data_IF_719883015018
#
_entry.id   IF_719883015018
#
_cell.length_a   1.000
_cell.length_b   1.000
_cell.length_c   1.000
_cell.angle_alpha   90.00
_cell.angle_beta   90.00
_cell.angle_gamma   90.00
#
_symmetry.space_group_name_H-M   'P 1'
#
loop_
_entity.id
_entity.type
_entity.pdbx_description
1 polymer ?
#
# COMPACT_ATOMS: atom_id res chain seq x y z
N UNK A 1 -19.19 -42.24 -27.90
CA UNK A 1 -19.30 -41.03 -27.60
C UNK A 1 -18.32 -40.75 -26.34
N UNK A 2 -18.37 -39.29 -26.47
CA UNK A 2 -17.19 -38.48 -26.19
C UNK A 2 -17.05 -38.06 -24.27
N UNK A 3 -16.07 -39.08 -24.15
CA UNK A 3 -15.46 -38.43 -22.74
C UNK A 3 -14.64 -37.16 -22.96
N UNK A 4 -15.34 -36.13 -22.07
CA UNK A 4 -14.64 -34.41 -22.21
C UNK A 4 -13.72 -34.48 -21.28
N UNK A 5 -12.72 -33.92 -21.33
CA UNK A 5 -11.72 -33.54 -20.80
C UNK A 5 -11.46 -32.25 -19.77
N UNK A 6 -11.54 -32.80 -18.77
CA UNK A 6 -11.59 -31.49 -17.78
C UNK A 6 -10.04 -31.26 -16.94
N UNK A 7 -9.01 -31.76 -17.55
CA UNK A 7 -7.74 -31.81 -17.41
C UNK A 7 -7.11 -30.69 -17.71
N UNK A 8 -7.21 -30.21 -18.86
CA UNK A 8 -6.50 -29.31 -19.71
C UNK A 8 -6.77 -27.61 -18.94
N UNK A 9 -8.36 -27.84 -18.81
CA UNK A 9 -9.16 -25.99 -18.76
C UNK A 9 -8.12 -25.74 -17.58
N UNK A 10 -7.90 -26.02 -16.26
CA UNK A 10 -7.84 -26.09 -14.84
C UNK A 10 -6.14 -25.47 -14.75
N UNK A 11 -5.58 -26.30 -15.91
CA UNK A 11 -3.94 -26.19 -16.04
C UNK A 11 -3.65 -24.61 -16.78
N UNK A 12 -4.11 -24.67 -17.79
CA UNK A 12 -4.23 -23.31 -18.47
C UNK A 12 -4.79 -22.15 -17.71
N UNK A 13 -5.65 -22.01 -16.79
CA UNK A 13 -6.70 -21.01 -16.08
C UNK A 13 -5.09 -20.65 -14.96
N UNK A 14 -4.36 -21.74 -14.40
CA UNK A 14 -3.32 -21.57 -13.16
C UNK A 14 -2.19 -20.99 -14.18
N UNK A 15 -1.83 -20.97 -15.51
CA UNK A 15 -0.75 -20.22 -16.02
C UNK A 15 -0.60 -18.86 -16.43
N UNK A 16 -2.53 -18.47 -17.08
CA UNK A 16 -2.66 -17.19 -16.87
C UNK A 16 -2.93 -16.42 -15.77
N UNK A 17 -2.75 -16.82 -14.82
CA UNK A 17 -3.21 -16.21 -13.22
C UNK A 17 -1.61 -16.10 -12.66
N UNK A 18 -0.58 -17.03 -13.12
CA UNK A 18 0.41 -17.05 -12.61
C UNK A 18 1.27 -15.97 -13.75
N UNK A 19 1.05 -16.04 -14.62
CA UNK A 19 1.54 -14.51 -15.62
C UNK A 19 0.74 -12.83 -15.12
N UNK A 20 -0.19 -13.18 -14.81
CA UNK A 20 -0.87 -12.10 -14.55
C UNK A 20 -0.24 -11.52 -13.24
N UNK A 21 0.18 -12.24 -12.14
CA UNK A 21 0.48 -11.79 -10.79
C UNK A 21 2.24 -11.62 -11.12
N UNK A 22 2.77 -12.16 -12.01
CA UNK A 22 4.39 -11.47 -12.40
C UNK A 22 4.52 -10.84 -13.11
N UNK A 23 3.58 -10.02 -13.54
CA UNK A 23 3.43 -8.52 -14.48
C UNK A 23 2.60 -7.84 -13.55
N UNK A 24 2.45 -8.01 -12.84
CA UNK A 24 1.35 -7.00 -11.76
C UNK A 24 2.64 -7.11 -10.46
N UNK A 25 3.08 -7.91 -9.88
CA UNK A 25 4.33 -7.92 -9.36
C UNK A 25 5.54 -6.74 -9.74
N UNK A 26 5.67 -6.82 -11.29
CA UNK A 26 6.60 -5.94 -12.22
C UNK A 26 5.89 -4.79 -11.89
N UNK A 27 4.57 -4.14 -11.70
CA UNK A 27 4.03 -2.74 -11.79
C UNK A 27 4.39 -2.37 -10.43
N UNK A 28 4.12 -3.45 -9.53
CA UNK A 28 4.30 -2.88 -7.99
C UNK A 28 5.42 -2.45 -7.83
N UNK A 29 6.11 -3.44 -8.17
CA UNK A 29 8.38 -3.01 -8.25
C UNK A 29 8.88 -1.76 -8.65
N UNK A 30 7.69 -0.96 -9.39
CA UNK A 30 8.27 0.06 -9.87
C UNK A 30 7.56 1.32 -8.85
N UNK A 31 6.68 0.96 -7.32
CA UNK A 31 6.70 2.07 -6.71
C UNK A 31 7.76 1.54 -5.38
N UNK A 32 8.84 2.41 -5.48
CA UNK A 32 10.03 2.22 -4.60
C UNK A 32 9.60 1.92 -3.15
N UNK A 33 9.06 2.65 -2.52
CA UNK A 33 8.43 1.84 -0.91
C UNK A 33 7.32 1.34 -0.65
N UNK A 34 7.74 0.03 0.03
CA UNK A 34 6.50 -0.71 0.36
C UNK A 34 5.49 0.08 0.40
N UNK A 35 5.28 0.99 1.61
CA UNK A 35 4.26 1.69 2.31
C UNK A 35 3.38 2.24 0.83
N UNK A 36 4.13 2.95 0.12
CA UNK A 36 3.81 3.33 -1.48
C UNK A 36 2.93 2.37 -1.93
N UNK A 37 3.45 0.88 -2.18
CA UNK A 37 2.91 -0.08 -2.22
C UNK A 37 1.45 -0.25 -1.87
N UNK A 38 1.11 -0.51 -0.62
CA UNK A 38 0.29 -0.34 0.33
C UNK A 38 -0.79 1.07 -0.45
N UNK A 39 -0.38 2.22 -0.25
CA UNK A 39 -1.45 3.41 -0.36
C UNK A 39 -1.89 3.17 -1.78
N UNK A 40 -1.11 2.87 -3.34
CA UNK A 40 -1.40 2.81 -4.40
C UNK A 40 -2.73 1.60 -4.11
N UNK A 41 -2.28 0.21 -4.01
CA UNK A 41 -3.18 -1.05 -3.91
C UNK A 41 -4.42 -0.44 -2.85
N UNK A 42 -4.68 0.05 -2.09
CA UNK A 42 -5.47 0.89 -1.15
C UNK A 42 -6.28 1.78 -1.95
N UNK A 43 -5.85 2.73 -2.82
CA UNK A 43 -6.33 3.23 -3.87
C UNK A 43 -6.94 3.15 -5.11
N UNK A 44 -6.69 1.42 -5.13
CA UNK A 44 -7.54 0.69 -6.55
C UNK A 44 -9.02 0.53 -5.77
N UNK A 45 -9.04 -0.06 -4.04
CA UNK A 45 -10.20 -0.88 -3.79
C UNK A 45 -11.08 -0.11 -3.38
N UNK A 46 -12.34 -0.07 -4.16
CA UNK A 46 -13.89 1.25 -3.69
C UNK A 46 -14.14 0.51 -2.06
N UNK A 47 -14.48 1.25 -1.39
CA UNK A 47 -14.54 1.74 -0.12
C UNK A 47 -15.75 1.08 -0.02
N UNK A 48 -16.66 1.30 -0.81
CA UNK A 48 -18.17 0.76 -0.73
C UNK A 48 -18.50 -0.56 -0.45
N UNK A 49 -17.74 -1.13 -1.81
CA UNK A 49 -17.76 -2.46 -1.88
C UNK A 49 -16.72 -3.32 -1.30
N UNK A 50 -15.61 -3.16 -0.83
CA UNK A 50 -14.32 -4.09 -0.73
C UNK A 50 -13.88 -4.33 -2.22
N UNK A 51 -14.41 -4.49 -3.38
CA UNK A 51 -13.51 -5.03 -4.96
C UNK A 51 -12.56 -3.39 -5.40
N UNK A 52 -11.74 -4.47 -5.68
CA UNK A 52 -10.24 -3.90 -6.46
C UNK A 52 -11.05 -3.16 -8.32
N UNK A 53 -10.44 -2.05 -8.51
CA UNK A 53 -10.53 -1.91 -9.53
C UNK A 53 -9.48 -1.12 -10.43
N UNK A 54 -8.79 -1.91 -12.00
CA UNK A 54 -7.97 -1.48 -12.28
C UNK A 54 -8.11 -1.90 -13.62
N UNK A 55 -7.99 -1.08 -14.47
CA UNK A 55 -9.04 -0.97 -15.83
C UNK A 55 -8.11 -2.04 -16.91
N UNK A 56 -6.71 -1.61 -16.72
CA UNK A 56 -5.72 -2.53 -17.46
C UNK A 56 -5.72 -4.14 -17.36
N UNK A 57 -6.25 -4.23 -15.99
CA UNK A 57 -6.08 -5.42 -15.94
C UNK A 57 -7.65 -6.32 -15.83
N UNK A 58 -8.20 -5.55 -15.92
CA UNK A 58 -10.14 -6.12 -15.73
C UNK A 58 -9.97 -6.53 -17.93
N UNK A 59 -9.42 -5.44 -18.26
CA UNK A 59 -9.32 -5.21 -20.23
C UNK A 59 -8.45 -6.97 -20.15
N UNK A 60 -7.50 -7.29 -19.83
CA UNK A 60 -6.90 -8.40 -20.49
C UNK A 60 -7.16 -9.57 -20.03
N UNK A 61 -7.91 -9.51 -18.61
CA UNK A 61 -7.94 -10.75 -17.76
C UNK A 61 -9.26 -11.25 -16.67
N UNK A 62 -10.05 -9.84 -17.14
CA UNK A 62 -11.34 -10.07 -16.66
C UNK A 62 -11.38 -9.06 -14.92
N UNK A 63 -12.64 -8.79 -14.24
CA UNK A 63 -12.53 -8.07 -13.49
C UNK A 63 -13.09 -9.10 -12.40
N UNK A 64 -13.25 -10.17 -12.15
CA UNK A 64 -13.06 -10.93 -10.76
C UNK A 64 -11.68 -11.40 -10.47
N UNK A 65 -10.92 -12.21 -11.92
CA UNK A 65 -9.95 -12.21 -11.78
C UNK A 65 -8.75 -11.09 -11.03
N UNK A 66 -9.05 -9.59 -12.04
CA UNK A 66 -8.17 -8.34 -11.80
C UNK A 66 -8.43 -8.01 -10.33
N UNK A 67 -9.54 -8.38 -9.50
CA UNK A 67 -10.19 -8.01 -8.02
C UNK A 67 -9.40 -9.16 -7.11
N UNK A 68 -9.11 -10.00 -7.83
CA UNK A 68 -8.67 -11.40 -7.35
C UNK A 68 -6.85 -11.42 -6.65
N UNK A 69 -6.50 -10.94 -7.88
CA UNK A 69 -4.80 -10.69 -7.87
C UNK A 69 -4.74 -9.40 -6.89
N UNK A 70 -5.35 -8.02 -7.56
CA UNK A 70 -5.25 -6.68 -6.77
C UNK A 70 -5.12 -7.32 -5.18
N UNK A 71 -6.47 -7.66 -4.65
CA UNK A 71 -6.85 -8.13 -3.08
C UNK A 71 -5.61 -8.78 -2.44
N UNK A 72 -5.03 -9.79 -3.34
CA UNK A 72 -3.96 -10.52 -2.63
C UNK A 72 -2.66 -10.33 -2.84
N UNK A 73 -2.44 -9.39 -3.55
CA UNK A 73 -0.98 -8.39 -3.88
C UNK A 73 -1.56 -7.32 -2.42
N UNK A 74 -2.44 -7.01 -2.09
CA UNK A 74 -2.62 -5.88 -1.03
C UNK A 74 -2.62 -6.40 0.08
N UNK A 75 -2.93 -7.69 0.60
CA UNK A 75 -2.96 -8.35 1.59
C UNK A 75 -1.57 -8.56 2.17
N UNK A 76 -0.42 -9.48 1.41
CA UNK A 76 0.89 -9.79 1.23
C UNK A 76 1.57 -8.53 1.69
N UNK A 77 1.49 -7.78 0.31
CA UNK A 77 2.52 -6.23 0.79
C UNK A 77 2.01 -5.75 2.51
N UNK A 78 0.44 -6.08 2.80
CA UNK A 78 0.56 -5.64 4.09
C UNK A 78 1.17 -6.47 5.25
N UNK A 79 0.81 -7.49 5.18
CA UNK A 79 1.62 -8.79 6.12
C UNK A 79 3.24 -7.93 6.14
N UNK A 80 3.79 -7.85 4.50
CA UNK A 80 5.52 -7.93 4.65
C UNK A 80 5.50 -6.47 5.32
N UNK A 81 4.95 -5.30 5.21
CA UNK A 81 5.23 -4.59 5.92
C UNK A 81 5.29 -3.68 7.06
N UNK A 82 4.12 -5.35 7.60
CA UNK A 82 3.91 -5.23 9.49
C UNK A 82 5.04 -5.61 10.07
N UNK A 83 5.81 -6.88 9.50
CA UNK A 83 6.88 -7.44 9.79
C UNK A 83 8.29 -6.64 10.01
N UNK A 84 7.89 -5.40 9.12
CA UNK A 84 8.98 -4.12 9.45
C UNK A 84 9.30 -3.89 10.80
N UNK A 85 10.73 -3.46 11.58
CA UNK A 85 10.67 -3.07 12.75
C UNK A 85 10.31 -1.25 12.71
N UNK A 86 9.93 -0.52 13.61
CA UNK A 86 9.61 0.55 13.22
C UNK A 86 10.23 1.47 12.63
N UNK A 87 11.71 1.46 13.15
CA UNK A 87 12.70 2.62 12.25
C UNK A 87 12.39 2.56 10.57
N UNK A 88 12.35 1.33 10.15
CA UNK A 88 12.01 0.74 8.75
C UNK A 88 11.09 1.06 8.40
N UNK A 89 9.89 1.24 9.31
CA UNK A 89 8.39 1.54 8.76
C UNK A 89 8.47 2.78 9.07
N UNK A 90 9.26 3.91 9.45
CA UNK A 90 9.34 5.23 9.43
C UNK A 90 10.01 5.57 8.64
N UNK A 91 11.45 5.72 8.07
CA UNK A 91 11.98 5.01 7.24
C UNK A 91 11.30 5.28 5.52
N UNK A 92 10.66 4.04 5.65
CA UNK A 92 9.62 3.67 3.86
C UNK A 92 8.74 4.47 4.43
N UNK A 93 7.71 5.28 5.39
CA UNK A 93 7.18 6.60 5.26
C UNK A 93 6.97 8.27 4.72
N UNK A 94 8.88 8.13 5.20
CA UNK A 94 9.77 9.33 4.64
C UNK A 94 9.76 9.54 3.36
N UNK A 95 10.38 8.11 2.77
CA UNK A 95 10.56 8.49 1.74
C UNK A 95 9.32 8.00 0.77
N UNK A 96 7.85 7.97 0.82
CA UNK A 96 6.95 7.95 -0.02
C UNK A 96 6.28 9.20 0.65
N UNK A 97 6.31 9.91 1.81
CA UNK A 97 6.01 11.12 1.89
C UNK A 97 6.44 11.86 1.36
N UNK A 98 7.69 12.09 1.30
CA UNK A 98 9.01 13.04 -0.03
C UNK A 98 8.68 12.75 -1.21
N UNK A 99 8.26 11.99 -1.82
CA UNK A 99 8.09 11.85 -2.91
C UNK A 99 6.63 12.20 -3.98
N UNK A 100 5.81 13.04 -3.01
CA UNK A 100 4.42 13.90 -2.98
C UNK A 100 5.25 14.72 -3.36
N UNK A 101 4.31 15.32 -4.22
CA UNK A 101 3.99 17.04 -4.91
C UNK A 101 4.03 17.76 -3.77
N UNK A 102 3.47 17.72 -2.76
CA UNK A 102 3.38 18.18 -1.55
C UNK A 102 4.56 18.49 -0.59
N UNK A 103 4.86 20.04 0.37
CA UNK A 103 6.18 20.11 1.07
C UNK A 103 5.94 18.91 2.05
N UNK A 104 6.73 18.00 3.08
CA UNK A 104 6.87 17.62 3.98
C UNK A 104 5.95 18.23 5.00
N UNK A 105 6.19 18.92 5.77
CA UNK A 105 5.29 20.27 6.87
C UNK A 105 4.12 19.78 6.38
N UNK A 106 3.47 20.18 5.24
CA UNK A 106 2.19 20.67 4.94
C UNK A 106 1.27 19.26 4.51
N UNK A 107 2.08 18.27 4.48
CA UNK A 107 1.41 16.36 4.22
C UNK A 107 1.51 16.25 5.59
N UNK A 108 2.72 16.00 6.43
CA UNK A 108 2.20 15.63 7.82
C UNK A 108 1.15 16.59 8.61
N UNK A 109 0.79 17.28 8.38
CA UNK A 109 -0.54 18.71 9.47
C UNK A 109 -1.42 17.92 8.23
N UNK A 110 -1.58 17.54 7.22
CA UNK A 110 -2.61 17.30 6.72
C UNK A 110 -3.17 15.95 6.90
N UNK A 111 -1.85 14.84 7.69
CA UNK A 111 -2.47 13.59 7.15
C UNK A 111 -2.72 13.61 9.00
N UNK A 112 -2.42 14.31 9.92
CA UNK A 112 -2.51 14.29 11.20
C UNK A 112 -3.86 14.72 11.38
N UNK A 113 -4.45 15.58 10.50
CA UNK A 113 -5.93 15.96 10.78
C UNK A 113 -6.94 14.83 9.64
N UNK A 114 -6.46 14.55 8.59
CA UNK A 114 -7.43 13.74 8.01
C UNK A 114 -7.38 12.07 8.11
N UNK A 115 -6.43 11.55 8.44
CA UNK A 115 -5.76 10.24 8.95
C UNK A 115 -6.07 9.83 7.78
N UNK A 116 -5.29 9.97 6.69
CA UNK A 116 -6.28 9.39 5.40
C UNK A 116 -5.26 7.75 5.54
N UNK A 117 -4.80 7.25 6.35
CA UNK A 117 -3.95 6.27 6.31
C UNK A 117 -4.64 4.95 6.73
N UNK A 118 -5.84 5.46 7.56
CA UNK A 118 -6.56 4.66 8.29
C UNK A 118 -7.45 3.56 7.49
N UNK A 119 -7.35 4.04 6.16
CA UNK A 119 -8.06 3.56 5.00
C UNK A 119 -6.87 2.29 4.51
N UNK A 120 -5.58 2.54 4.66
CA UNK A 120 -4.83 1.94 3.66
C UNK A 120 -4.75 0.51 4.29
N UNK A 121 -4.88 0.08 5.75
CA UNK A 121 -5.19 -1.58 5.75
C UNK A 121 -6.32 -2.44 5.22
N UNK A 122 -5.86 -3.71 4.39
CA UNK A 122 -6.73 -4.20 3.35
C UNK A 122 -7.45 -4.95 4.02
N UNK A 123 -9.44 -4.97 3.52
CA UNK A 123 -10.13 -5.82 4.15
C UNK A 123 -9.92 -6.73 5.02
N UNK A 124 -8.77 -7.78 4.56
CA UNK A 124 -8.67 -9.22 5.45
C UNK A 124 -7.72 -8.88 6.85
N UNK A 125 -7.37 -7.58 6.86
CA UNK A 125 -6.95 -7.11 8.33
C UNK A 125 -7.35 -7.39 9.48
N UNK A 126 -6.68 -8.03 9.91
CA UNK A 126 -7.88 -8.57 11.64
C UNK A 126 -7.32 -6.87 12.57
N UNK A 127 -8.21 -6.66 13.42
CA UNK A 127 -8.37 -5.72 14.30
C UNK A 127 -7.38 -4.93 14.92
N UNK A 128 -6.42 -6.40 14.95
CA UNK A 128 -5.41 -6.36 15.88
C UNK A 128 -4.07 -5.77 14.84
N UNK A 129 -4.27 -6.23 13.76
CA UNK A 129 -3.07 -5.65 12.72
C UNK A 129 -3.67 -4.21 12.04
N UNK A 130 -4.95 -3.88 12.26
CA UNK A 130 -5.04 -2.42 11.83
C UNK A 130 -4.39 -1.85 12.73
N UNK A 131 -4.83 -2.35 14.12
CA UNK A 131 -4.47 -1.14 15.46
C UNK A 131 -3.05 -0.90 15.32
N UNK A 132 -1.83 -1.87 15.21
CA UNK A 132 -0.91 -2.09 14.92
C UNK A 132 -0.27 -1.05 13.90
N UNK A 133 -0.65 -1.18 13.07
CA UNK A 133 -0.52 -0.61 11.98
C UNK A 133 -0.81 1.04 12.02
N UNK A 134 -1.76 1.15 12.51
CA UNK A 134 -2.51 2.75 12.93
C UNK A 134 -1.74 3.28 13.68
N UNK A 135 -1.22 2.50 15.04
CA UNK A 135 -0.91 2.86 16.24
C UNK A 135 0.78 3.29 16.10
N UNK A 136 1.56 2.30 14.84
CA UNK A 136 3.08 2.59 14.60
C UNK A 136 3.14 3.68 13.45
N UNK A 137 2.02 4.22 12.65
CA UNK A 137 1.97 5.47 11.57
C UNK A 137 1.84 6.84 12.14
N UNK A 138 1.27 6.30 13.37
CA UNK A 138 0.93 7.72 14.60
C UNK A 138 2.21 7.94 14.87
N UNK A 139 2.92 7.19 15.80
CA UNK A 139 3.59 7.17 16.45
C UNK A 139 5.04 7.60 15.46
N UNK A 140 5.12 7.49 14.26
CA UNK A 140 5.98 8.05 12.81
C UNK A 140 5.66 9.44 12.65
N UNK A 141 4.73 9.61 12.43
CA UNK A 141 4.07 10.90 11.81
C UNK A 141 4.28 11.83 12.99
N UNK A 142 4.22 11.79 14.21
CA UNK A 142 4.68 12.11 15.43
C UNK A 142 5.83 12.90 15.66
N UNK A 143 7.18 11.78 15.51
CA UNK A 143 8.01 11.95 15.54
C UNK A 143 8.67 12.82 14.47
N UNK A 144 8.21 12.28 13.19
CA UNK A 144 8.36 13.08 11.87
C UNK A 144 8.74 14.91 12.12
N UNK A 145 7.30 15.24 12.54
CA UNK A 145 6.35 16.07 13.54
C UNK A 145 7.50 17.04 14.40
N UNK A 146 8.03 16.65 15.27
CA UNK A 146 8.44 17.24 16.56
C UNK A 146 9.92 17.28 16.16
N UNK A 147 10.69 16.34 15.08
CA UNK A 147 11.95 16.62 14.78
C UNK A 147 11.98 18.02 13.83
N UNK A 148 10.92 18.02 12.85
CA UNK A 148 10.78 19.39 11.94
C UNK A 148 10.57 20.46 12.92
N UNK A 149 9.89 20.70 13.84
CA UNK A 149 9.52 21.66 14.57
C UNK A 149 11.21 22.04 15.45
N UNK A 150 11.94 20.78 16.08
CA UNK A 150 13.24 21.18 16.55
C UNK A 150 14.51 21.57 15.47
N UNK A 151 14.27 21.06 14.08
CA UNK A 151 15.41 21.95 13.30
C UNK A 151 14.85 23.37 12.91
N UNK A 152 13.40 23.68 12.63
CA UNK A 152 13.35 25.02 12.04
C UNK A 152 13.75 25.97 13.52
N UNK A 153 13.49 25.46 14.76
CA UNK A 153 14.21 26.19 16.20
C UNK A 153 15.79 26.54 15.59
N UNK A 154 16.21 25.39 14.97
CA UNK A 154 17.46 25.97 15.09
C UNK A 154 18.26 26.22 14.52
N UNK A 155 17.54 26.39 13.41
CA UNK A 155 17.61 27.41 11.88
C UNK A 155 17.65 28.89 12.03
N UNK A 156 16.70 29.56 13.23
CA UNK A 156 16.14 30.88 13.51
C UNK A 156 16.91 31.31 14.47
N UNK A 157 18.32 31.00 14.80
CA UNK A 157 18.96 31.58 16.08
C UNK A 157 20.09 32.71 15.25
N UNK A 158 19.80 33.73 15.58
CA UNK A 158 20.62 34.56 14.99
C UNK A 158 22.06 34.72 15.27
N UNK A 159 22.91 34.91 14.46
CA UNK A 159 24.61 35.44 14.64
C UNK A 159 24.67 36.67 15.46
N UNK A 160 25.33 36.07 16.81
CA UNK A 160 25.76 37.68 17.35
C UNK A 160 26.83 38.32 16.86
#
# INVERSE_FOLDING_TARGET
MSSFDLGEASSGASRAQRAMQDVWARTLDQIETQFGKLAYLAGLRNENSGRYHHYGLAHLYGEDEANHVLRASHERVFVDWLTFPLERQRQDIEEYLSSMDDDLPTVLQTWGTLAPYERVPPEAASDAERLLFVSDLEITLELMRRELASRGLRSSSPEE
#
